data_IF_280088412331
#
_entry.id   IF_280088412331
#
_cell.length_a   1.000
_cell.length_b   1.000
_cell.length_c   1.000
_cell.angle_alpha   90.00
_cell.angle_beta   90.00
_cell.angle_gamma   90.00
#
_symmetry.space_group_name_H-M   'P 1'
#
loop_
_entity.id
_entity.type
_entity.pdbx_description
1 polymer ?
#
# COMPACT_ATOMS: atom_id res chain seq x y z
N UNK A 1 12.28 -9.49 -8.35
CA UNK A 1 11.82 -10.89 -6.94
C UNK A 1 10.67 -11.70 -7.12
N UNK A 2 9.68 -11.29 -6.74
CA UNK A 2 8.13 -11.25 -7.08
C UNK A 2 7.65 -12.10 -8.34
N UNK A 3 7.93 -11.37 -8.91
CA UNK A 3 7.20 -11.56 -10.43
C UNK A 3 7.24 -13.20 -10.95
N UNK A 4 7.78 -14.32 -10.27
CA UNK A 4 7.82 -15.71 -10.40
C UNK A 4 7.52 -16.49 -9.27
N UNK A 5 6.87 -16.25 -8.29
CA UNK A 5 6.05 -16.74 -7.11
C UNK A 5 4.31 -17.54 -8.13
N UNK A 6 4.74 -18.39 -7.99
CA UNK A 6 3.27 -19.32 -8.61
C UNK A 6 1.97 -19.06 -7.69
N UNK A 7 0.92 -18.73 -8.39
CA UNK A 7 -0.39 -18.41 -7.78
C UNK A 7 -0.55 -19.03 -7.25
N UNK A 8 -0.82 -20.20 -6.97
CA UNK A 8 -1.16 -21.37 -6.09
C UNK A 8 -0.26 -21.58 -4.62
N UNK A 9 1.17 -20.22 -4.59
CA UNK A 9 1.64 -20.27 -3.58
C UNK A 9 1.08 -19.30 -2.76
N UNK A 10 1.08 -19.99 -1.08
CA UNK A 10 0.41 -18.72 -0.28
C UNK A 10 1.42 -17.70 -0.05
N UNK A 11 2.28 -17.64 -0.43
CA UNK A 11 3.15 -16.43 -0.47
C UNK A 11 2.59 -15.25 -1.24
N UNK A 12 1.97 -15.81 -2.89
CA UNK A 12 1.22 -14.81 -3.31
C UNK A 12 0.44 -14.83 -2.47
N UNK A 13 -0.50 -14.93 -1.99
CA UNK A 13 -1.66 -14.26 -1.09
C UNK A 13 -1.07 -13.21 0.15
N UNK A 14 -0.10 -13.93 0.53
CA UNK A 14 0.69 -12.91 1.73
C UNK A 14 1.09 -11.49 1.25
N UNK A 15 1.57 -11.72 -0.13
CA UNK A 15 2.36 -10.30 -0.62
C UNK A 15 1.24 -9.35 -1.29
N UNK A 16 0.28 -9.96 -1.43
CA UNK A 16 -0.80 -9.46 -2.44
C UNK A 16 -0.71 -7.89 -2.12
N UNK A 17 -1.49 -7.64 -1.30
CA UNK A 17 -1.29 -6.01 -0.85
C UNK A 17 0.03 -5.39 -1.12
N UNK A 18 0.73 -6.32 -0.72
CA UNK A 18 2.27 -5.33 -0.53
C UNK A 18 2.89 -5.06 -1.90
N UNK A 19 2.29 -5.99 -2.85
CA UNK A 19 2.82 -6.24 -4.26
C UNK A 19 1.23 -4.84 -4.91
N UNK A 20 0.46 -4.84 -4.34
CA UNK A 20 -0.64 -3.49 -5.31
C UNK A 20 -0.01 -2.39 -4.20
N UNK A 21 0.26 -2.03 -3.63
CA UNK A 21 0.78 -0.89 -2.60
C UNK A 21 2.30 -0.31 -3.45
N UNK A 22 3.38 -1.06 -3.63
CA UNK A 22 4.72 -1.36 -4.76
C UNK A 22 3.98 -0.86 -5.95
N UNK A 23 3.13 -1.48 -6.61
CA UNK A 23 2.61 -1.00 -7.79
C UNK A 23 1.94 0.47 -7.97
N UNK A 24 0.94 0.83 -7.02
CA UNK A 24 0.47 1.78 -6.94
C UNK A 24 1.29 3.16 -6.66
N UNK A 25 2.60 2.73 -5.96
CA UNK A 25 3.85 4.10 -6.15
C UNK A 25 4.37 3.85 -7.38
N UNK A 26 4.88 2.64 -8.07
CA UNK A 26 5.30 2.79 -9.28
C UNK A 26 4.22 3.68 -10.31
N UNK A 27 3.21 3.46 -10.53
CA UNK A 27 2.64 4.11 -11.56
C UNK A 27 2.49 5.60 -10.87
N UNK A 28 2.42 6.12 -9.99
CA UNK A 28 2.01 7.63 -9.26
C UNK A 28 3.14 8.04 -9.71
N UNK A 29 4.68 7.46 -8.97
CA UNK A 29 5.73 7.98 -9.89
C UNK A 29 6.37 8.26 -11.32
N UNK A 30 5.56 7.02 -12.50
CA UNK A 30 5.87 7.28 -13.42
C UNK A 30 4.74 8.35 -13.90
N UNK A 31 3.75 8.24 -13.01
CA UNK A 31 2.77 9.83 -13.95
C UNK A 31 3.13 11.13 -13.17
N UNK A 32 4.01 11.21 -12.29
CA UNK A 32 4.48 12.14 -12.02
C UNK A 32 3.36 12.86 -11.09
N UNK A 33 2.99 12.02 -9.95
CA UNK A 33 1.67 11.92 -9.08
C UNK A 33 2.26 12.95 -7.90
N UNK A 34 3.25 12.03 -7.43
CA UNK A 34 4.08 11.93 -6.19
C UNK A 34 5.83 12.64 -6.72
N UNK A 35 6.44 13.05 -5.74
CA UNK A 35 7.76 13.76 -6.01
C UNK A 35 8.83 12.91 -6.22
N UNK A 36 9.65 13.04 -6.82
CA UNK A 36 10.61 11.96 -8.01
C UNK A 36 11.78 11.47 -6.94
N UNK A 37 12.04 12.82 -6.14
CA UNK A 37 13.04 12.57 -4.72
C UNK A 37 12.24 12.75 -3.10
N UNK A 38 12.40 11.42 -2.85
CA UNK A 38 11.27 10.88 -1.55
C UNK A 38 12.41 10.53 -0.61
N UNK A 39 12.76 11.28 0.34
CA UNK A 39 13.72 9.92 1.34
C UNK A 39 11.92 9.76 2.08
N UNK A 40 10.99 10.67 2.35
CA UNK A 40 10.04 9.89 2.66
C UNK A 40 8.55 10.03 2.27
N UNK A 41 7.99 8.99 2.42
CA UNK A 41 6.42 9.11 1.58
C UNK A 41 5.28 8.77 2.79
N UNK A 42 4.08 9.70 2.54
CA UNK A 42 3.29 8.94 3.47
C UNK A 42 2.01 8.89 2.33
N UNK A 43 1.27 7.76 3.17
CA UNK A 43 0.59 6.63 2.28
C UNK A 43 -0.63 6.66 2.86
N UNK A 44 -1.75 6.88 2.82
CA UNK A 44 -3.45 6.59 3.16
C UNK A 44 -3.43 5.66 2.39
N UNK A 45 -3.28 4.58 3.68
CA UNK A 45 -4.34 3.37 3.22
C UNK A 45 -5.44 2.82 3.28
N UNK A 46 -6.74 3.05 2.23
CA UNK A 46 -7.78 3.16 2.91
C UNK A 46 -8.26 2.10 3.11
N UNK A 47 -9.41 1.33 3.97
CA UNK A 47 -9.89 -0.03 4.55
C UNK A 47 -10.90 0.25 4.47
N UNK A 48 -12.08 -0.39 3.60
CA UNK A 48 -13.26 -0.48 3.18
C UNK A 48 -13.27 -1.73 3.41
N UNK A 49 -13.77 -2.47 4.99
CA UNK A 49 -13.84 -3.88 5.26
C UNK A 49 -15.14 -4.06 4.59
N UNK A 50 -15.99 -5.23 4.11
CA UNK A 50 -16.98 -5.87 3.70
C UNK A 50 -16.79 -7.38 4.40
N UNK A 51 -16.86 -7.05 5.96
CA UNK A 51 -16.65 -8.57 7.24
C UNK A 51 -16.13 -9.70 6.49
N UNK A 52 -14.91 -10.10 7.22
CA UNK A 52 -13.67 -10.91 8.05
C UNK A 52 -12.71 -10.92 6.54
N UNK A 53 -12.70 -10.47 5.60
CA UNK A 53 -10.99 -10.07 5.18
C UNK A 53 -10.68 -9.29 5.67
N UNK A 54 -10.60 -8.30 6.04
CA UNK A 54 -9.78 -6.93 6.60
C UNK A 54 -9.57 -7.59 7.91
N UNK A 55 -9.93 -8.35 8.56
CA UNK A 55 -8.94 -8.67 10.13
C UNK A 55 -7.97 -9.42 9.86
N UNK A 56 -7.96 -9.60 8.51
CA UNK A 56 -5.93 -11.17 8.32
C UNK A 56 -5.35 -9.63 7.69
N UNK A 57 -5.64 -8.47 7.15
CA UNK A 57 -4.63 -7.41 6.77
C UNK A 57 -3.98 -6.85 7.66
N UNK A 58 -4.41 -6.59 8.80
CA UNK A 58 -4.23 -6.18 9.73
C UNK A 58 -3.42 -6.94 11.23
N UNK A 59 -3.28 -7.88 11.01
CA UNK A 59 -2.95 -8.87 11.73
C UNK A 59 -1.35 -9.54 11.19
N UNK A 60 -1.60 -9.02 9.72
CA UNK A 60 -0.21 -9.50 9.12
C UNK A 60 0.88 -8.46 8.87
N UNK A 61 0.44 -7.00 9.67
CA UNK A 61 1.45 -5.95 9.45
C UNK A 61 2.72 -5.95 9.44
N UNK A 62 3.54 -6.80 9.91
CA UNK A 62 4.90 -7.53 10.03
C UNK A 62 5.71 -7.94 8.35
N UNK A 63 4.58 -8.45 7.66
CA UNK A 63 4.87 -8.29 6.03
C UNK A 63 5.24 -7.34 5.44
N UNK A 64 4.66 -5.87 5.57
CA UNK A 64 4.94 -4.83 4.88
C UNK A 64 6.04 -4.76 5.11
N UNK A 65 6.85 -4.98 6.55
CA UNK A 65 8.50 -4.66 6.28
C UNK A 65 9.17 -5.53 4.99
N UNK A 66 8.68 -5.78 3.93
CA UNK A 66 9.44 -6.51 2.76
C UNK A 66 8.61 -5.39 1.67
N UNK A 67 8.04 -4.23 1.96
CA UNK A 67 8.17 -2.76 1.18
C UNK A 67 9.61 -2.27 1.61
N UNK A 68 10.18 -2.47 2.61
CA UNK A 68 11.44 -1.62 2.40
C UNK A 68 12.85 -2.38 1.69
N UNK A 69 12.58 -4.13 1.31
CA UNK A 69 13.20 -4.41 -0.17
C UNK A 69 12.93 -3.87 -1.30
N UNK A 70 11.34 -3.67 -1.36
CA UNK A 70 11.43 -2.87 -2.39
C UNK A 70 11.58 -1.60 -3.40
N UNK A 71 11.68 -1.04 -1.73
CA UNK A 71 11.73 0.48 -1.97
C UNK A 71 12.86 0.97 -1.50
N UNK A 72 14.28 0.59 -1.93
CA UNK A 72 15.17 0.84 -0.65
C UNK A 72 15.94 2.38 -0.67
N UNK A 73 15.91 2.82 0.61
CA UNK A 73 16.56 4.30 0.52
C UNK A 73 15.07 5.37 1.24
N UNK A 74 13.32 4.88 0.70
CA UNK A 74 12.72 5.16 1.38
C UNK A 74 12.09 5.19 2.46
N UNK A 75 11.74 6.06 3.09
CA UNK A 75 11.09 6.49 4.47
C UNK A 75 9.61 6.15 4.16
N UNK A 76 9.23 5.04 4.34
CA UNK A 76 7.48 4.88 4.22
C UNK A 76 6.48 4.88 5.62
N UNK A 77 5.61 6.00 5.02
CA UNK A 77 4.70 6.01 6.30
C UNK A 77 3.63 5.74 5.81
N UNK A 78 2.56 4.64 6.73
CA UNK A 78 1.27 3.81 5.96
C UNK A 78 0.33 4.34 7.07
N UNK A 79 -0.48 5.54 6.76
CA UNK A 79 -1.96 5.48 7.48
C UNK A 79 -3.27 4.55 7.52
N UNK A 80 -3.15 3.62 8.35
CA UNK A 80 -4.55 2.53 7.83
C UNK A 80 -5.79 3.40 7.89
N UNK A 81 -6.44 4.09 7.37
CA UNK A 81 -7.86 4.52 7.15
C UNK A 81 -9.34 3.99 7.12
N UNK A 82 -10.10 4.38 7.51
CA UNK A 82 -11.15 3.41 7.33
C UNK A 82 -12.22 3.12 8.66
N UNK A 83 -13.77 2.49 8.09
CA UNK A 83 -14.69 2.25 9.04
C UNK A 83 -13.70 0.76 9.63
N UNK A 84 -13.40 0.07 8.90
CA UNK A 84 -12.62 -1.42 9.64
C UNK A 84 -11.18 -1.54 10.44
N UNK A 85 -10.94 -0.47 10.67
CA UNK A 85 -9.68 -0.05 11.54
C UNK A 85 -10.27 -0.21 13.17
N UNK A 86 -10.06 -1.66 13.63
CA UNK A 86 -10.27 -2.17 15.01
C UNK A 86 -9.88 -0.93 15.83
N UNK A 87 -11.85 -0.80 16.62
CA UNK A 87 -11.20 0.76 17.23
C UNK A 87 -10.66 0.33 18.68
N UNK A 88 -10.13 -1.15 19.19
CA UNK A 88 -9.46 -0.79 19.73
C UNK A 88 -7.73 -0.81 19.76
N UNK A 89 -7.36 -0.80 18.60
CA UNK A 89 -6.48 -0.71 17.73
C UNK A 89 -5.78 0.61 17.12
N UNK A 90 -7.56 1.41 17.51
CA UNK A 90 -7.32 2.69 17.09
C UNK A 90 -5.90 3.67 17.81
N UNK A 91 -4.69 4.18 16.94
CA UNK A 91 -3.92 5.19 17.54
C UNK A 91 -2.53 4.12 17.31
N UNK A 92 -2.78 3.35 17.31
CA UNK A 92 -1.58 2.03 17.75
C UNK A 92 -0.62 2.55 15.68
N UNK A 93 0.21 2.52 16.37
CA UNK A 93 1.72 2.78 15.98
C UNK A 93 3.24 1.77 15.71
N UNK A 94 3.48 0.95 14.56
CA UNK A 94 4.04 0.29 14.41
C UNK A 94 5.10 0.33 13.55
N UNK A 95 6.37 0.37 14.00
CA UNK A 95 7.58 0.71 13.31
C UNK A 95 8.10 -1.13 12.82
N UNK A 96 8.94 -0.79 11.35
CA UNK A 96 9.27 -1.88 11.14
C UNK A 96 10.59 -1.48 10.43
N UNK A 97 11.47 -2.31 10.69
CA UNK A 97 13.15 -1.70 10.56
C UNK A 97 14.02 -2.97 9.91
N UNK A 98 13.00 -4.43 9.45
CA UNK A 98 13.73 -5.44 8.40
C UNK A 98 12.93 -6.15 7.75
N UNK A 99 13.22 -6.87 7.04
CA UNK A 99 12.47 -7.62 6.21
C UNK A 99 13.08 -9.11 5.65
N UNK A 100 12.50 -10.10 5.60
CA UNK A 100 13.07 -11.62 5.00
C UNK A 100 14.18 -11.50 4.73
N UNK A 101 15.15 -11.80 4.79
CA UNK A 101 16.58 -12.22 4.10
C UNK A 101 16.70 -13.63 3.57
N UNK A 102 17.16 -13.76 2.91
CA UNK A 102 18.05 -14.81 1.85
C UNK A 102 18.74 -16.12 3.04
N UNK A 103 18.31 -17.03 3.42
CA UNK A 103 19.25 -17.98 4.21
C UNK A 103 20.45 -18.26 3.63
N UNK A 104 20.06 -18.37 1.73
CA UNK A 104 21.07 -19.31 1.46
C UNK A 104 22.31 -18.98 1.51
N UNK A 105 23.29 -19.68 1.84
CA UNK A 105 24.68 -19.56 1.47
C UNK A 105 25.48 -18.52 0.79
N UNK A 106 25.28 -19.27 -0.58
CA UNK A 106 25.81 -18.97 -1.70
C UNK A 106 24.99 -18.28 -2.47
N UNK A 107 23.93 -17.23 -1.94
CA UNK A 107 22.87 -16.86 -3.35
C UNK A 107 22.99 -15.65 -3.56
N UNK A 108 23.16 -15.42 -5.07
CA UNK A 108 24.01 -14.15 -5.80
C UNK A 108 23.08 -13.23 -5.48
N UNK A 109 22.34 -13.23 -4.32
CA UNK A 109 21.28 -11.80 -3.61
C UNK A 109 22.00 -11.68 -2.87
N UNK A 110 23.18 -12.23 -2.30
CA UNK A 110 23.89 -11.73 -0.85
C UNK A 110 24.85 -11.23 -1.50
N UNK A 111 25.50 -11.12 -3.10
CA UNK A 111 26.89 -10.24 -3.34
C UNK A 111 26.56 -9.29 -3.87
N UNK A 112 25.97 -8.29 -3.53
CA UNK A 112 25.25 -6.80 -3.30
C UNK A 112 25.13 -5.67 -2.74
N UNK A 113 25.13 -6.14 -1.85
CA UNK A 113 24.89 -5.38 -0.44
C UNK A 113 25.74 -5.77 1.14
N UNK A 114 26.67 -5.05 1.57
CA UNK A 114 27.69 -5.24 2.48
C UNK A 114 26.40 -6.16 3.62
N UNK A 115 27.63 -7.06 4.07
CA UNK A 115 27.52 -7.73 5.27
C UNK A 115 27.13 -6.52 5.89
N UNK A 116 25.39 -7.42 6.83
CA UNK A 116 25.24 -6.88 8.12
C UNK A 116 26.09 -7.26 9.17
N UNK A 117 27.27 -6.23 9.69
CA UNK A 117 27.42 -6.13 10.98
C UNK A 117 26.72 -5.82 12.19
N UNK A 118 26.57 -6.88 12.65
CA UNK A 118 25.29 -7.18 14.07
C UNK A 118 25.25 -6.52 15.27
N UNK A 119 26.92 -5.23 14.67
CA UNK A 119 26.87 -4.61 15.82
C UNK A 119 27.09 -2.62 15.71
N UNK A 120 25.63 -2.05 15.06
CA UNK A 120 25.74 -0.90 14.73
C UNK A 120 24.99 -0.54 15.78
N UNK A 121 24.93 -0.13 16.58
CA UNK A 121 24.40 0.98 17.47
C UNK A 121 23.27 1.69 17.44
N UNK A 122 22.12 1.49 17.67
CA UNK A 122 20.80 1.62 16.92
C UNK A 122 20.97 3.26 16.94
N UNK A 123 20.88 3.72 15.99
CA UNK A 123 19.79 4.95 15.95
C UNK A 123 18.62 4.21 14.46
N UNK A 124 17.69 4.43 15.67
CA UNK A 124 16.93 2.83 15.25
C UNK A 124 15.42 4.11 14.54
N UNK A 125 15.92 4.26 13.56
CA UNK A 125 14.69 4.93 12.66
C UNK A 125 13.87 3.37 11.49
N UNK A 126 12.88 3.77 12.07
CA UNK A 126 11.97 2.31 11.57
C UNK A 126 11.96 2.96 9.22
N UNK A 127 12.28 1.89 8.71
CA UNK A 127 12.11 2.09 7.63
C UNK A 127 10.86 2.14 7.45
N UNK A 128 9.75 1.44 7.86
CA UNK A 128 8.67 1.75 7.59
C UNK A 128 7.70 1.94 8.50
N UNK A 129 6.63 2.65 9.08
CA UNK A 129 6.19 3.32 10.26
C UNK A 129 4.79 2.75 9.49
N UNK A 130 4.15 2.09 10.34
CA UNK A 130 2.59 2.10 10.15
C UNK A 130 1.48 2.24 11.23
N UNK A 131 0.56 3.31 11.31
CA UNK A 131 -0.34 3.81 12.15
C UNK A 131 -1.49 3.62 11.65
N UNK A 132 -2.20 3.06 12.92
CA UNK A 132 -4.24 2.69 12.58
C UNK A 132 -5.11 4.46 12.50
N UNK A 133 -4.20 4.96 12.54
CA UNK A 133 -5.49 6.51 12.31
C UNK A 133 -4.45 7.38 11.25
N UNK A 134 -5.38 8.40 10.79
CA UNK A 134 -4.53 9.50 10.33
C UNK A 134 -4.34 10.67 11.06
N UNK A 135 -3.17 10.89 10.88
CA UNK A 135 -2.18 11.65 11.52
C UNK A 135 -1.80 13.02 10.79
N UNK A 136 -1.54 12.52 9.42
CA UNK A 136 -0.51 13.62 8.28
C UNK A 136 -2.00 13.86 6.91
N UNK A 137 -1.45 14.84 6.30
CA UNK A 137 -1.68 14.89 4.75
C UNK A 137 -1.20 13.93 4.09
N UNK A 138 -1.84 12.87 3.74
CA UNK A 138 -0.95 11.74 2.64
C UNK A 138 -0.49 12.73 0.99
N UNK A 139 0.87 12.07 0.83
CA UNK A 139 1.57 12.13 -0.52
C UNK A 139 0.24 11.44 -1.71
N UNK A 140 -0.11 10.03 -1.26
CA UNK A 140 -1.22 9.39 -2.09
C UNK A 140 -2.01 8.27 -0.89
N UNK A 141 -2.95 8.48 -1.56
CA UNK A 141 -4.40 7.68 -1.34
C UNK A 141 -4.27 6.06 -1.67
N UNK A 142 -4.31 5.66 -1.63
CA UNK A 142 -4.28 3.83 -2.11
C UNK A 142 -5.36 3.21 -1.45
N UNK A 143 -6.36 2.63 -2.23
CA UNK A 143 -7.63 1.85 -2.25
C UNK A 143 -7.79 0.36 -2.90
N UNK A 144 -6.77 -0.16 -2.34
CA UNK A 144 -7.36 -1.36 -2.96
C UNK A 144 -8.30 -2.65 -2.70
N UNK A 145 -8.69 -3.61 -3.73
CA UNK A 145 -9.88 -4.12 -3.91
C UNK A 145 -11.36 -3.39 -3.54
N UNK A 146 -11.15 -2.19 -4.09
CA UNK A 146 -12.29 -0.86 -3.07
C UNK A 146 -13.69 -1.65 -3.21
N UNK A 147 -13.78 -2.14 -3.95
CA UNK A 147 -15.63 -2.67 -4.65
C UNK A 147 -16.83 -1.57 -4.60
N UNK A 148 -16.02 -0.71 -5.26
CA UNK A 148 -16.86 0.45 -5.16
C UNK A 148 -18.35 0.71 -5.36
N UNK A 149 -18.37 -0.29 -7.06
CA UNK A 149 -19.60 -0.52 -7.13
C UNK A 149 -20.88 -1.52 -6.48
N UNK A 150 -20.24 -2.25 -5.23
CA UNK A 150 -20.96 -3.00 -4.70
C UNK A 150 -21.12 -2.18 -3.06
N UNK A 151 -20.58 -1.43 -3.42
CA UNK A 151 -20.22 -0.52 -1.67
C UNK A 151 -21.03 1.39 -1.76
N UNK A 152 -22.34 1.38 -1.65
CA UNK A 152 -22.36 2.65 -1.67
C UNK A 152 -22.05 3.65 -0.77
N UNK A 153 -21.02 3.01 0.51
CA UNK A 153 -20.61 4.09 1.54
C UNK A 153 -19.73 4.42 0.92
N UNK A 154 -19.00 4.18 -0.24
CA UNK A 154 -18.19 5.07 -0.73
C UNK A 154 -17.73 6.38 -1.41
N UNK A 155 -19.55 6.72 -1.95
CA UNK A 155 -19.67 8.02 -2.64
C UNK A 155 -19.46 8.96 -1.62
N UNK A 156 -19.59 9.65 -0.66
CA UNK A 156 -18.85 10.91 0.54
C UNK A 156 -17.50 10.30 0.16
N UNK A 157 -16.95 9.39 0.46
CA UNK A 157 -15.33 8.93 0.55
C UNK A 157 -14.89 9.55 -0.91
N UNK A 158 -15.49 9.34 -1.85
CA UNK A 158 -15.01 9.79 -3.24
C UNK A 158 -14.82 11.09 -3.39
N UNK A 159 -16.48 11.58 -2.92
CA UNK A 159 -16.11 13.05 -2.61
C UNK A 159 -15.39 13.57 -1.89
N UNK A 160 -14.94 13.47 -0.62
CA UNK A 160 -14.17 13.92 0.32
C UNK A 160 -12.79 13.43 -0.89
N UNK A 161 -12.26 13.07 -1.65
CA UNK A 161 -11.02 12.62 -1.86
C UNK A 161 -10.81 13.34 -3.01
N UNK A 162 -11.77 13.56 -4.06
CA UNK A 162 -12.23 14.50 -4.99
C UNK A 162 -11.63 15.78 -4.48
N UNK A 163 -11.65 16.49 -3.55
CA UNK A 163 -12.00 17.62 -2.48
C UNK A 163 -10.62 17.49 -2.07
N UNK A 164 -10.13 17.20 -1.67
CA UNK A 164 -8.23 17.19 -0.85
C UNK A 164 -7.76 17.15 -2.32
N UNK A 165 -7.75 17.04 -3.40
CA UNK A 165 -7.27 16.80 -4.43
C UNK A 165 -5.65 16.18 -4.19
N UNK A 166 -5.77 15.13 -3.60
CA UNK A 166 -4.80 14.29 -3.19
C UNK A 166 -4.81 13.67 -4.49
N UNK A 167 -3.59 12.57 -4.86
CA UNK A 167 -4.02 11.31 -6.13
C UNK A 167 -4.50 10.32 -4.96
N UNK A 168 -5.53 9.64 -6.13
CA UNK A 168 -5.72 8.45 -5.19
C UNK A 168 -5.76 7.21 -6.42
N UNK A 169 -5.30 6.19 -6.28
CA UNK A 169 -4.96 5.08 -6.74
C UNK A 169 -6.20 3.51 -6.09
N UNK A 170 -6.77 3.28 -6.79
CA UNK A 170 -7.93 2.18 -6.83
C UNK A 170 -7.72 1.08 -7.58
N UNK A 171 -8.26 -0.19 -6.78
CA UNK A 171 -7.85 -1.46 -7.71
C UNK A 171 -9.20 -1.95 -7.44
N UNK A 172 -9.71 -3.09 -8.11
CA UNK A 172 -10.29 -3.75 -7.58
C UNK A 172 -10.33 -5.66 -8.19
N UNK A 173 -10.43 -5.97 -7.86
CA UNK A 173 -10.52 -7.54 -7.92
C UNK A 173 -10.23 -8.13 -9.79
N UNK A 174 -11.27 -7.40 -10.47
CA UNK A 174 -10.97 -8.20 -11.83
C UNK A 174 -11.20 -6.66 -12.82
N UNK A 175 -10.63 -6.61 -13.82
CA UNK A 175 -10.57 -5.45 -14.65
C UNK A 175 -12.34 -5.23 -15.11
N UNK A 176 -13.41 -6.03 -15.15
CA UNK A 176 -14.85 -5.56 -15.32
C UNK A 176 -15.25 -4.59 -13.42
N UNK A 177 -14.82 -5.38 -12.73
CA UNK A 177 -15.06 -4.42 -11.57
C UNK A 177 -14.29 -3.37 -11.31
N UNK A 178 -13.08 -2.73 -11.99
CA UNK A 178 -12.28 -2.18 -12.15
C UNK A 178 -13.47 -0.82 -12.84
N UNK A 179 -13.82 -1.50 -14.31
CA UNK A 179 -14.46 -0.73 -15.38
C UNK A 179 -15.70 -0.05 -14.66
N UNK A 180 -16.37 -1.04 -13.82
CA UNK A 180 -17.71 -0.66 -12.79
C UNK A 180 -17.20 0.64 -11.49
N UNK A 181 -15.95 0.53 -11.13
CA UNK A 181 -15.48 1.42 -10.20
C UNK A 181 -15.55 2.66 -10.61
N UNK A 182 -15.27 2.81 -11.69
CA UNK A 182 -14.75 3.75 -12.55
C UNK A 182 -15.80 4.16 -13.43
N UNK A 183 -16.69 4.04 -13.64
CA UNK A 183 -17.70 4.31 -13.56
C UNK A 183 -18.97 5.01 -12.53
N UNK A 184 -18.66 4.73 -10.93
CA UNK A 184 -19.05 5.30 -9.59
C UNK A 184 -18.58 6.38 -9.98
N UNK A 185 -17.13 6.08 -9.66
CA UNK A 185 -16.00 7.49 -9.53
C UNK A 185 -16.41 8.94 -10.60
N UNK A 186 -16.73 8.53 -11.79
CA UNK A 186 -17.33 9.42 -12.68
C UNK A 186 -18.62 10.18 -12.67
N UNK A 187 -19.61 8.95 -11.89
CA UNK A 187 -20.67 9.52 -11.56
C UNK A 187 -20.97 10.14 -10.15
N UNK A 188 -19.60 10.68 -9.59
CA UNK A 188 -19.62 11.26 -8.39
C UNK A 188 -18.59 12.43 -8.38
N UNK A 189 -18.05 12.39 -9.21
CA UNK A 189 -17.07 13.44 -9.14
C UNK A 189 -17.07 14.41 -10.79
N UNK A 190 -17.71 14.05 -11.80
CA UNK A 190 -18.20 13.80 -13.03
C UNK A 190 -17.06 14.15 -13.90
N UNK A 191 -15.84 13.95 -13.50
CA UNK A 191 -14.06 13.25 -14.22
C UNK A 191 -14.66 11.60 -14.34
N UNK A 192 -14.23 10.98 -15.14
CA UNK A 192 -13.35 9.62 -15.48
C UNK A 192 -12.41 9.79 -14.73
N UNK A 193 -11.86 8.63 -14.06
CA UNK A 193 -10.39 8.74 -13.39
C UNK A 193 -9.81 8.10 -14.89
N UNK A 194 -8.17 7.80 -14.85
CA UNK A 194 -7.26 7.45 -15.63
C UNK A 194 -7.12 5.76 -15.23
N UNK A 195 -7.30 4.93 -16.49
CA UNK A 195 -7.19 3.79 -16.78
C UNK A 195 -5.72 3.40 -17.12
N UNK A 196 -4.83 2.90 -16.64
CA UNK A 196 -3.13 2.62 -17.00
C UNK A 196 -3.21 1.65 -18.21
N UNK A 197 -2.64 2.27 -19.27
CA UNK A 197 -2.35 1.25 -20.38
C UNK A 197 -3.29 1.16 -22.24
N UNK A 198 -4.55 2.27 -21.72
CA UNK A 198 -5.62 2.93 -22.83
C UNK A 198 -5.11 4.22 -22.74
N UNK A 199 -4.13 4.68 -23.03
CA UNK A 199 -3.27 5.51 -23.70
C UNK A 199 -2.96 5.53 -25.19
#
# INVERSE_FOLDING_TARGET
>A
MYTTIPLDSPVALLLHWLLTIYQAIQLASAKQLIPETMDELCIHYVVYCVSAWSERELHQLAVFGELHALLPGVQLHIDFVGPSVPHDRDGETVGLCNYAHCMEVNCSCKSGKGEFNSNTTANNSSAITIRLHSEFVPDLIIAPNAGMNAYRSWSPTIELINEIEIPAIFSDYCEEACHLAANCITSVTGCPPSIPGLD
#
